data_IF_694337003503
#
_entry.id   IF_694337003503
#
_cell.length_a   1.000
_cell.length_b   1.000
_cell.length_c   1.000
_cell.angle_alpha   90.00
_cell.angle_beta   90.00
_cell.angle_gamma   90.00
#
_symmetry.space_group_name_H-M   'P 1'
#
loop_
_entity.id
_entity.type
_entity.pdbx_description
1 polymer ?
#
# COMPACT_ATOMS: atom_id res chain seq x y z
N UNK A 1 17.84 6.98 18.47
CA UNK A 1 18.29 6.09 17.46
C UNK A 1 17.74 5.56 16.80
N UNK A 2 17.70 5.15 15.80
CA UNK A 2 17.68 4.19 15.09
C UNK A 2 18.38 3.17 15.40
N UNK A 3 17.48 1.48 15.87
CA UNK A 3 18.10 -0.29 15.81
C UNK A 3 18.75 0.03 14.49
N UNK A 4 19.95 -1.14 14.58
CA UNK A 4 20.91 -1.61 14.15
C UNK A 4 20.00 -2.99 13.60
N UNK A 5 19.75 -3.22 12.27
CA UNK A 5 19.22 -4.43 12.03
C UNK A 5 19.73 -5.55 12.96
N UNK A 6 21.10 -5.85 12.84
CA UNK A 6 21.88 -7.21 13.68
C UNK A 6 21.20 -7.20 15.03
N UNK A 7 20.69 -6.13 15.42
CA UNK A 7 20.32 -5.90 17.22
C UNK A 7 19.05 -6.39 17.27
N UNK A 8 18.00 -6.56 16.35
CA UNK A 8 16.77 -7.28 16.34
C UNK A 8 16.49 -8.40 16.17
N UNK A 9 15.44 -9.02 17.12
CA UNK A 9 15.06 -10.43 17.51
C UNK A 9 14.97 -11.09 16.34
N UNK A 10 15.37 -12.37 15.99
CA UNK A 10 14.75 -12.97 14.28
C UNK A 10 13.83 -13.87 14.41
N UNK A 11 12.64 -14.15 13.59
CA UNK A 11 12.34 -13.77 12.55
C UNK A 11 12.18 -11.92 12.52
N UNK A 12 12.54 -11.02 11.97
CA UNK A 12 11.87 -9.72 11.74
C UNK A 12 11.87 -9.52 10.69
N UNK A 13 10.29 -8.49 10.10
CA UNK A 13 10.53 -7.89 8.63
C UNK A 13 10.62 -6.62 8.68
N UNK A 14 11.59 -6.24 7.89
CA UNK A 14 12.10 -5.18 7.80
C UNK A 14 11.86 -4.29 6.56
N UNK A 15 11.51 -3.39 6.28
CA UNK A 15 11.15 -2.45 5.23
C UNK A 15 11.87 -1.21 5.48
N UNK A 16 12.65 -0.82 4.40
CA UNK A 16 13.33 0.73 3.87
C UNK A 16 12.51 1.46 3.17
N UNK A 17 12.70 2.23 4.32
CA UNK A 17 12.07 3.33 4.16
C UNK A 17 11.86 4.57 3.09
N UNK A 18 13.10 4.84 2.81
CA UNK A 18 13.42 5.50 1.75
C UNK A 18 12.92 5.12 0.41
N UNK A 19 13.58 3.53 0.32
CA UNK A 19 12.90 2.53 -1.04
C UNK A 19 11.71 2.34 -1.14
N UNK A 20 10.99 2.33 0.40
CA UNK A 20 9.40 2.55 0.27
C UNK A 20 8.93 3.86 -0.39
N UNK A 21 8.99 4.89 -0.23
CA UNK A 21 8.76 6.38 -0.67
C UNK A 21 9.18 6.87 -2.26
N UNK A 22 10.20 6.02 -2.19
CA UNK A 22 10.83 5.90 -3.94
C UNK A 22 9.69 5.26 -4.81
N UNK A 23 9.62 4.35 -4.48
CA UNK A 23 8.52 3.36 -5.17
C UNK A 23 7.55 3.57 -5.11
N UNK A 24 6.78 4.78 -4.29
CA UNK A 24 5.28 4.75 -3.98
C UNK A 24 5.50 6.25 -4.90
N UNK A 25 6.68 6.78 -4.95
CA UNK A 25 6.68 8.45 -5.78
C UNK A 25 6.87 7.49 -7.14
N UNK A 26 7.65 6.45 -7.63
CA UNK A 26 7.54 6.14 -9.36
C UNK A 26 6.22 6.09 -9.48
N UNK A 27 5.95 5.43 -9.23
CA UNK A 27 4.46 4.45 -9.45
C UNK A 27 3.27 5.42 -9.72
N UNK A 28 3.23 6.54 -8.39
CA UNK A 28 2.58 7.86 -8.71
C UNK A 28 2.45 8.89 -9.79
N UNK A 29 4.13 8.99 -9.88
CA UNK A 29 4.59 9.64 -11.26
C UNK A 29 4.34 8.67 -12.37
N UNK A 30 4.29 7.85 -13.09
CA UNK A 30 4.27 6.90 -13.94
C UNK A 30 2.59 7.12 -14.55
N UNK A 31 1.27 7.06 -12.97
CA UNK A 31 0.03 7.14 -13.25
C UNK A 31 0.27 8.58 -13.95
N UNK A 32 0.03 9.40 -13.08
CA UNK A 32 -0.45 11.39 -13.36
C UNK A 32 0.76 11.25 -15.11
N UNK A 33 1.54 10.66 -15.14
CA UNK A 33 2.35 10.94 -16.43
C UNK A 33 1.50 10.28 -17.81
N UNK A 34 0.88 9.47 -17.84
CA UNK A 34 -0.15 8.99 -18.29
C UNK A 34 -1.61 8.86 -18.42
N UNK A 35 -2.02 9.89 -17.54
CA UNK A 35 -3.34 10.21 -16.84
C UNK A 35 -4.27 9.28 -16.95
N UNK A 36 -3.47 8.76 -15.98
CA UNK A 36 -4.18 7.18 -15.58
C UNK A 36 -4.95 7.67 -14.14
N UNK A 37 -5.33 6.62 -13.02
CA UNK A 37 -5.98 7.02 -12.09
C UNK A 37 -5.06 5.14 -11.32
N UNK A 38 -4.40 5.84 -10.13
CA UNK A 38 -3.46 4.91 -9.63
C UNK A 38 -4.81 4.28 -8.79
N UNK A 39 -4.94 2.83 -8.32
CA UNK A 39 -5.04 2.31 -6.89
C UNK A 39 -4.62 1.27 -6.54
N UNK A 40 -4.03 1.43 -5.38
CA UNK A 40 -2.71 0.05 -5.15
C UNK A 40 -3.28 -0.99 -4.25
N UNK A 41 -2.55 -2.02 -4.42
CA UNK A 41 -3.84 -3.19 -3.72
C UNK A 41 -3.05 -3.46 -2.50
N UNK A 42 -3.98 -3.03 -1.39
CA UNK A 42 -3.65 -3.33 -0.41
C UNK A 42 -3.36 -4.88 0.55
N UNK A 43 -3.48 -5.39 -0.57
CA UNK A 43 -2.81 -7.28 -0.17
C UNK A 43 -0.91 -7.41 0.70
N UNK A 44 -0.63 -6.47 -0.22
CA UNK A 44 0.89 -6.66 -0.22
C UNK A 44 1.45 -6.42 1.09
N UNK A 45 0.84 -5.03 1.64
CA UNK A 45 1.25 -4.52 3.07
C UNK A 45 0.80 -4.90 4.27
N UNK A 46 -1.10 -4.85 4.14
CA UNK A 46 -1.82 -4.52 4.94
C UNK A 46 -1.69 -3.38 5.90
N UNK A 47 -0.80 -2.72 5.83
CA UNK A 47 -0.09 -1.79 6.67
C UNK A 47 -1.13 -0.39 6.33
N UNK A 48 -1.75 0.16 7.51
CA UNK A 48 -2.35 1.20 7.67
C UNK A 48 -1.25 2.69 6.83
N UNK A 49 -0.24 2.92 7.44
CA UNK A 49 0.51 3.72 7.14
C UNK A 49 1.12 3.94 5.78
N UNK A 50 1.11 2.63 5.26
CA UNK A 50 1.97 2.52 3.87
C UNK A 50 0.35 2.91 2.76
N UNK A 51 -0.31 2.62 3.35
CA UNK A 51 -1.60 3.22 2.44
C UNK A 51 -1.83 4.65 2.39
N UNK A 52 -1.46 5.20 3.48
CA UNK A 52 -1.58 6.56 3.76
C UNK A 52 -0.47 7.39 2.93
N UNK A 53 0.54 6.25 3.12
CA UNK A 53 1.86 6.99 2.07
C UNK A 53 1.45 7.04 0.33
N UNK A 54 0.61 6.38 0.15
CA UNK A 54 0.54 6.04 -1.31
C UNK A 54 -0.97 7.10 -1.65
N UNK A 55 -1.83 7.06 -0.91
CA UNK A 55 -3.19 8.50 -0.46
C UNK A 55 -2.27 9.62 -0.58
N UNK A 56 -1.69 9.93 -0.39
CA UNK A 56 -1.15 11.37 -0.08
C UNK A 56 0.29 11.13 -1.16
N UNK A 57 0.46 10.45 -1.77
CA UNK A 57 1.31 10.26 -3.41
C UNK A 57 0.23 10.51 -4.16
N UNK A 58 -0.95 10.73 -4.37
CA UNK A 58 -2.09 11.40 -5.29
C UNK A 58 -2.79 9.50 -5.90
N UNK A 59 -2.91 8.19 -4.39
CA UNK A 59 -3.25 7.60 -4.97
C UNK A 59 -5.07 7.66 -5.28
N UNK A 60 -6.13 7.41 -5.55
CA UNK A 60 -7.66 8.15 -5.70
C UNK A 60 -8.27 7.10 -4.57
N UNK A 61 -7.86 6.27 -4.24
CA UNK A 61 -8.11 5.00 -3.01
C UNK A 61 -7.19 3.91 -3.34
N UNK A 62 -7.94 2.09 -2.76
CA UNK A 62 -7.09 1.37 -2.43
C UNK A 62 -8.17 0.25 -2.89
N UNK A 63 -7.49 -1.04 -3.57
CA UNK A 63 -8.24 -2.19 -3.75
C UNK A 63 -7.45 -3.30 -2.77
N UNK A 64 -8.89 -4.10 -2.17
CA UNK A 64 -7.93 -5.25 -0.92
C UNK A 64 -8.73 -6.28 -1.52
N UNK A 65 -8.37 -7.49 -1.42
CA UNK A 65 -8.57 -8.93 -1.27
C UNK A 65 -9.80 -9.46 -0.38
N UNK A 66 -9.73 -8.81 0.61
CA UNK A 66 -10.65 -9.34 1.40
C UNK A 66 -12.03 -8.51 2.19
N UNK A 67 -13.38 -8.41 2.60
CA UNK A 67 -13.62 -7.83 2.92
C UNK A 67 -13.72 -7.04 4.46
N UNK A 68 -13.13 -8.11 5.16
CA UNK A 68 -12.53 -8.15 6.41
C UNK A 68 -11.36 -7.20 6.20
N UNK A 69 -10.77 -6.77 5.16
CA UNK A 69 -9.28 -5.71 5.11
C UNK A 69 -9.71 -4.37 5.04
N UNK A 70 -11.03 -4.22 4.49
CA UNK A 70 -11.37 -3.13 4.40
C UNK A 70 -12.26 -2.69 5.55
N UNK A 71 -12.41 -3.30 6.53
CA UNK A 71 -13.35 -2.91 7.80
C UNK A 71 -12.40 -2.98 8.96
N UNK A 72 -11.09 -3.43 9.15
CA UNK A 72 -10.21 -3.24 9.81
C UNK A 72 -10.08 -2.45 11.15
N UNK A 73 -10.37 -2.53 12.06
CA UNK A 73 -10.48 -1.16 13.26
C UNK A 73 -9.06 0.14 13.11
N UNK A 74 -7.77 -0.49 12.78
CA UNK A 74 -6.74 0.51 12.15
C UNK A 74 -6.70 1.21 10.76
N UNK A 75 -7.99 1.20 10.03
CA UNK A 75 -8.24 2.02 9.17
C UNK A 75 -7.69 1.30 7.40
N UNK A 76 -8.00 0.34 6.90
CA UNK A 76 -7.79 0.72 5.59
C UNK A 76 -9.20 0.83 4.88
N UNK A 77 -9.68 2.25 5.23
CA UNK A 77 -10.89 2.53 4.68
C UNK A 77 -10.97 3.12 3.50
N UNK A 78 -10.77 2.05 2.15
CA UNK A 78 -11.22 2.54 0.94
C UNK A 78 -12.39 2.10 0.51
N UNK A 79 -13.35 3.02 -0.52
CA UNK A 79 -14.42 2.47 -1.13
C UNK A 79 -13.90 1.33 -1.95
N UNK A 80 -14.18 -0.30 -1.61
CA UNK A 80 -13.49 -1.52 -2.30
C UNK A 80 -15.09 -1.59 -2.98
N UNK A 81 -15.15 -1.94 -4.48
CA UNK A 81 -15.83 -2.55 -5.54
C UNK A 81 -14.91 -4.08 -5.33
N UNK A 82 -15.76 -5.24 -5.13
CA UNK A 82 -15.31 -6.62 -5.45
C UNK A 82 -14.65 -6.41 -6.86
N UNK A 83 -13.34 -6.90 -7.20
CA UNK A 83 -12.69 -7.04 -8.43
C UNK A 83 -13.09 -8.86 -8.59
N UNK A 84 -14.83 -8.87 -9.65
CA UNK A 84 -14.72 -9.82 -9.98
C UNK A 84 -13.72 -10.53 -11.08
N UNK A 85 -12.92 -11.74 -10.76
CA UNK A 85 -11.91 -12.03 -11.64
C UNK A 85 -12.63 -11.82 -13.32
N UNK A 86 -11.83 -11.50 -14.38
CA UNK A 86 -11.83 -12.06 -15.80
C UNK A 86 -12.40 -13.33 -15.81
N UNK A 87 -13.73 -13.48 -16.44
CA UNK A 87 -14.41 -15.22 -17.06
C UNK A 87 -13.16 -15.61 -17.84
N UNK A 88 -12.39 -16.99 -17.54
CA UNK A 88 -11.74 -17.44 -18.90
C UNK A 88 -11.95 -17.11 -19.92
#
# INVERSE_FOLDING_TARGET
MAMNKIELDTPALIVDIDKLKHNIRDMADFAANQGIQLRPHAKTHKTPEIAALQLGAGAVGLTVAKLSEARDPGGLSAGGREQTPPPD
#
